data_IF_448217390549
#
_entry.id   IF_448217390549
#
_cell.length_a   1.000
_cell.length_b   1.000
_cell.length_c   1.000
_cell.angle_alpha   90.00
_cell.angle_beta   90.00
_cell.angle_gamma   90.00
#
_symmetry.space_group_name_H-M   'P 1'
#
loop_
_entity.id
_entity.type
_entity.pdbx_description
1 polymer ?
#
# COMPACT_ATOMS: atom_id res chain seq x y z
N UNK A 1 -14.06 0.21 5.11
CA UNK A 1 -12.22 0.44 6.22
C UNK A 1 -12.95 1.51 6.80
N UNK A 2 -12.67 1.91 7.85
CA UNK A 2 -11.95 3.11 8.66
C UNK A 2 -11.13 3.92 8.27
N UNK A 3 -10.97 4.61 8.09
CA UNK A 3 -9.78 6.15 7.96
C UNK A 3 -9.10 5.72 8.98
N UNK A 4 -7.99 5.23 8.53
CA UNK A 4 -6.49 5.34 9.87
C UNK A 4 -6.03 6.80 9.93
N UNK A 5 -5.81 6.97 11.12
CA UNK A 5 -4.61 8.64 11.00
C UNK A 5 -3.45 8.06 10.75
N UNK A 6 -2.91 9.36 10.26
CA UNK A 6 -1.24 8.46 9.79
C UNK A 6 -0.46 7.57 10.40
N UNK A 7 -0.89 7.60 11.59
CA UNK A 7 0.54 6.69 12.79
C UNK A 7 -0.09 5.35 12.62
N UNK A 8 -1.75 5.16 12.81
CA UNK A 8 -2.16 3.63 12.38
C UNK A 8 -2.11 3.26 11.15
N UNK A 9 -2.13 4.24 9.90
CA UNK A 9 -1.52 3.83 8.40
C UNK A 9 -0.09 3.27 8.54
N UNK A 10 0.94 4.18 9.19
CA UNK A 10 2.02 3.85 9.11
C UNK A 10 2.36 2.25 9.95
N UNK A 11 1.42 1.92 11.27
CA UNK A 11 2.03 0.65 11.94
C UNK A 11 1.31 -0.32 10.77
N UNK A 12 0.57 -0.23 10.13
CA UNK A 12 -0.10 -1.03 9.07
C UNK A 12 0.63 -1.19 8.15
N UNK A 13 1.25 -0.68 7.42
CA UNK A 13 2.11 -0.57 6.08
C UNK A 13 3.66 -1.51 6.80
N UNK A 14 3.56 -1.28 8.12
CA UNK A 14 5.07 -2.02 8.58
C UNK A 14 5.10 -3.11 8.93
N UNK A 15 3.50 -3.76 9.46
CA UNK A 15 2.92 -4.71 9.76
C UNK A 15 3.25 -5.60 8.43
N UNK A 16 2.66 -4.67 7.34
CA UNK A 16 2.20 -5.69 5.81
C UNK A 16 3.60 -5.92 5.24
N UNK A 17 4.51 -5.01 5.24
CA UNK A 17 6.31 -5.18 4.63
C UNK A 17 6.70 -5.96 5.63
N UNK A 18 6.59 -5.79 6.94
CA UNK A 18 7.16 -7.48 7.82
C UNK A 18 6.43 -8.53 7.46
N UNK A 19 5.40 -8.73 7.37
CA UNK A 19 4.73 -10.30 6.16
C UNK A 19 5.43 -10.76 4.92
N UNK A 20 5.79 -9.51 3.77
CA UNK A 20 6.71 -9.33 2.30
C UNK A 20 7.90 -10.06 3.17
N UNK A 21 8.48 -9.34 4.43
CA UNK A 21 10.04 -9.38 4.53
C UNK A 21 9.94 -11.19 4.59
N UNK A 22 9.31 -11.92 5.12
CA UNK A 22 9.00 -13.16 5.51
C UNK A 22 9.47 -13.96 4.14
N UNK A 23 8.82 -13.45 2.78
CA UNK A 23 8.92 -14.30 1.91
C UNK A 23 9.76 -13.77 1.03
N UNK A 24 11.11 -12.79 1.18
CA UNK A 24 12.01 -12.20 0.92
C UNK A 24 11.36 -11.39 -0.17
N UNK A 25 10.38 -10.94 0.01
CA UNK A 25 9.92 -10.14 -0.87
C UNK A 25 9.78 -8.20 -0.21
N UNK A 26 9.65 -7.32 -1.21
CA UNK A 26 9.41 -6.09 -0.33
C UNK A 26 8.78 -4.80 -1.68
N UNK A 27 8.01 -3.80 -0.62
CA UNK A 27 7.53 -3.42 -1.75
C UNK A 27 8.59 -2.18 -1.93
N UNK A 28 8.47 -1.84 -3.71
CA UNK A 28 8.79 -0.25 -4.43
C UNK A 28 8.58 0.33 -3.25
N UNK A 29 9.05 1.54 -3.33
CA UNK A 29 8.47 3.23 -3.11
C UNK A 29 6.51 3.72 -3.22
N UNK A 30 7.33 3.22 -5.31
CA UNK A 30 5.63 3.80 -5.46
C UNK A 30 4.71 3.13 -4.60
N UNK A 31 4.77 1.63 -4.29
CA UNK A 31 3.46 1.18 -4.16
C UNK A 31 3.30 1.34 -2.99
N UNK A 32 4.54 1.40 -1.68
CA UNK A 32 4.13 1.93 -0.37
C UNK A 32 3.74 3.32 -0.31
N UNK A 33 4.01 4.18 -1.40
CA UNK A 33 2.38 5.32 -1.10
C UNK A 33 0.97 5.31 -1.69
N UNK A 34 1.29 4.53 -2.74
CA UNK A 34 -0.07 3.94 -2.85
C UNK A 34 -1.01 3.31 -1.83
N UNK A 35 -0.29 2.11 -1.06
CA UNK A 35 -0.67 1.69 -0.13
C UNK A 35 -1.04 2.70 1.39
N UNK A 36 -0.17 3.50 1.89
CA UNK A 36 -0.67 5.09 2.53
C UNK A 36 -1.66 5.84 2.24
N UNK A 37 -1.72 6.26 1.09
CA UNK A 37 -2.96 6.91 0.43
C UNK A 37 -4.66 6.20 0.38
N UNK A 38 -4.24 5.11 0.32
CA UNK A 38 -5.51 4.02 0.10
C UNK A 38 -5.77 4.35 1.98
N UNK A 39 -4.82 3.68 2.87
CA UNK A 39 -4.88 3.72 4.41
C UNK A 39 -5.58 4.79 5.04
N UNK A 40 -5.01 5.57 4.88
CA UNK A 40 -5.63 7.22 5.05
C UNK A 40 -6.63 8.05 4.53
N UNK A 41 -7.24 7.12 3.51
CA UNK A 41 -8.00 7.55 2.67
C UNK A 41 -8.11 8.69 1.64
N UNK A 42 -6.79 8.98 1.34
CA UNK A 42 -6.31 10.00 0.36
C UNK A 42 -7.67 9.55 -1.28
N UNK A 43 -7.13 8.20 -1.29
CA UNK A 43 -7.93 7.60 -2.16
C UNK A 43 -8.95 6.35 -2.10
N UNK A 44 -9.78 6.49 -2.72
CA UNK A 44 -11.04 5.23 -2.92
C UNK A 44 -9.97 3.50 -3.05
N UNK A 45 -11.02 2.40 -2.65
CA UNK A 45 -10.38 1.19 -2.90
C UNK A 45 -10.46 1.10 -4.65
N UNK A 46 -11.62 1.91 -4.99
CA UNK A 46 -11.51 1.46 -6.72
C UNK A 46 -10.25 2.01 -7.01
N UNK A 47 -10.11 3.30 -7.23
CA UNK A 47 -8.55 3.48 -7.42
C UNK A 47 -7.76 3.19 -6.78
N UNK A 48 -7.76 2.73 -5.63
CA UNK A 48 -6.00 2.05 -5.32
C UNK A 48 -6.14 0.35 -5.93
N UNK A 49 -6.95 -0.14 -6.47
CA UNK A 49 -7.28 -1.68 -7.42
C UNK A 49 -6.35 -0.99 -8.85
N UNK A 50 -6.90 0.13 -9.25
CA UNK A 50 -6.89 0.33 -10.68
C UNK A 50 -5.43 0.73 -10.56
N UNK A 51 -5.03 1.86 -9.86
CA UNK A 51 -3.68 2.09 -9.97
C UNK A 51 -2.13 0.78 -9.69
N UNK A 52 -3.24 0.21 -8.62
CA UNK A 52 -1.82 -1.33 -8.15
C UNK A 52 -2.32 -2.14 -9.50
N UNK A 53 -2.91 -1.81 -10.75
CA UNK A 53 -3.10 -2.71 -11.98
C UNK A 53 -2.28 -2.27 -12.71
N UNK A 54 -2.27 -0.82 -12.57
CA UNK A 54 -1.44 0.13 -13.48
C UNK A 54 0.60 -0.28 -13.37
N UNK A 55 0.83 -0.43 -12.06
CA UNK A 55 1.61 -1.08 -11.17
C UNK A 55 2.44 -1.90 -11.43
N UNK A 56 1.42 -3.24 -11.61
CA UNK A 56 2.09 -4.27 -11.90
C UNK A 56 2.36 -4.51 -13.14
N UNK A 57 1.28 -3.73 -14.45
CA UNK A 57 1.68 -3.74 -16.06
C UNK A 57 2.65 -3.21 -16.20
N UNK A 58 3.33 -2.28 -15.66
CA UNK A 58 4.35 -1.29 -15.83
C UNK A 58 5.52 -1.88 -14.92
N UNK A 59 5.68 -2.72 -14.33
CA UNK A 59 7.07 -2.82 -13.19
C UNK A 59 7.84 -4.24 -14.46
N UNK A 60 7.05 -4.42 -15.22
CA UNK A 60 7.92 -5.80 -16.60
C UNK A 60 8.96 -4.85 -17.17
#
# INVERSE_FOLDING_TARGET
MRKLNSNDASVALKNAEASLAIEDEGLAANERDLIMRQLTGEISLGEFLKQARELSRNGI
#
